data_IF_306919578908
#
_entry.id   IF_306919578908
#
_cell.length_a   1.000
_cell.length_b   1.000
_cell.length_c   1.000
_cell.angle_alpha   90.00
_cell.angle_beta   90.00
_cell.angle_gamma   90.00
#
_symmetry.space_group_name_H-M   'P 1'
#
loop_
_entity.id
_entity.type
_entity.pdbx_description
1 polymer ?
#
# COMPACT_ATOMS: atom_id res chain seq x y z
N UNK A 1 -30.03 -5.83 -9.04
CA UNK A 1 -29.10 -6.15 -10.05
C UNK A 1 -28.14 -5.99 -10.06
N UNK A 2 -27.34 -5.66 -8.87
CA UNK A 2 -25.91 -5.18 -9.01
C UNK A 2 -25.61 -6.49 -8.02
N UNK A 3 -24.47 -7.41 -8.46
CA UNK A 3 -24.09 -8.18 -7.38
C UNK A 3 -23.15 -7.86 -6.67
N UNK A 4 -23.13 -8.14 -5.27
CA UNK A 4 -22.36 -7.57 -4.23
C UNK A 4 -21.21 -9.03 -4.59
N UNK A 5 -19.95 -8.03 -5.28
CA UNK A 5 -18.72 -8.82 -5.14
C UNK A 5 -17.93 -7.96 -4.25
N UNK A 6 -18.15 -8.78 -2.69
CA UNK A 6 -17.69 -8.69 -1.99
C UNK A 6 -16.43 -7.71 -1.84
N UNK A 7 -16.65 -6.57 -1.71
CA UNK A 7 -15.94 -5.66 -1.36
C UNK A 7 -14.96 -5.67 0.07
N UNK A 8 -14.67 -6.77 0.81
CA UNK A 8 -14.46 -6.64 1.98
C UNK A 8 -14.31 -5.27 2.67
N UNK A 9 -15.18 -5.04 3.18
CA UNK A 9 -15.09 -4.00 4.35
C UNK A 9 -13.84 -4.49 5.51
N UNK A 10 -12.41 -4.47 4.84
CA UNK A 10 -11.84 -4.26 6.19
C UNK A 10 -11.75 -3.59 6.92
N UNK A 11 -12.47 -3.38 8.13
CA UNK A 11 -12.40 -2.23 8.71
C UNK A 11 -11.39 -2.24 9.50
N UNK A 12 -10.59 -0.77 9.04
CA UNK A 12 -8.94 -0.43 9.72
C UNK A 12 -8.92 1.01 9.77
N UNK A 13 -7.72 1.21 10.12
CA UNK A 13 -7.76 2.94 10.85
C UNK A 13 -5.99 3.01 10.49
N UNK A 14 -6.43 4.42 9.06
CA UNK A 14 -5.22 4.69 8.70
C UNK A 14 -4.28 5.66 9.53
N UNK A 15 -2.87 4.90 9.51
CA UNK A 15 -2.16 5.64 10.63
C UNK A 15 -0.67 6.48 9.90
N UNK A 16 0.05 7.13 10.47
CA UNK A 16 1.20 7.82 9.90
C UNK A 16 1.60 7.32 8.44
N UNK A 17 2.27 8.90 7.52
CA UNK A 17 2.43 8.51 6.09
C UNK A 17 3.97 7.49 6.41
N UNK A 18 4.22 7.22 5.46
CA UNK A 18 5.21 6.44 5.42
C UNK A 18 6.76 6.60 3.89
N UNK A 19 5.36 7.05 3.08
CA UNK A 19 6.23 7.06 1.92
C UNK A 19 5.34 8.16 0.94
N UNK A 20 5.83 8.84 -0.12
CA UNK A 20 5.41 10.11 -1.28
C UNK A 20 6.01 9.60 -2.37
N UNK A 21 4.88 8.91 -3.27
CA UNK A 21 5.15 9.55 -4.54
C UNK A 21 4.47 10.25 -5.44
N UNK A 22 4.68 10.33 -6.59
CA UNK A 22 4.00 11.68 -7.03
C UNK A 22 2.46 11.73 -7.40
N UNK A 23 2.16 10.54 -7.74
CA UNK A 23 0.80 10.62 -7.80
C UNK A 23 0.26 10.01 -6.46
N UNK A 24 0.61 9.37 -5.47
CA UNK A 24 0.10 7.83 -4.68
C UNK A 24 1.00 8.75 -3.05
N UNK A 25 0.13 8.33 -2.17
CA UNK A 25 1.01 8.35 -0.85
C UNK A 25 0.58 7.12 -0.37
N UNK A 26 1.65 6.24 0.64
CA UNK A 26 1.57 5.08 1.46
C UNK A 26 1.60 5.75 2.51
N UNK A 27 0.49 5.39 3.46
CA UNK A 27 0.40 5.33 4.52
C UNK A 27 0.50 3.71 5.55
N UNK A 28 0.88 3.46 7.03
CA UNK A 28 1.02 2.42 7.36
C UNK A 28 -0.62 2.60 7.80
N UNK A 29 -1.57 1.21 7.79
CA UNK A 29 -2.53 0.89 8.74
C UNK A 29 -2.72 -0.04 9.55
N UNK A 30 -3.70 -0.35 10.18
CA UNK A 30 -4.08 -1.05 11.12
C UNK A 30 -5.26 -1.77 11.75
N UNK A 31 -5.84 -3.13 10.94
CA UNK A 31 -6.78 -3.55 11.32
C UNK A 31 -7.46 -3.25 12.73
N UNK A 32 -9.17 -3.89 12.88
CA UNK A 32 -9.65 -4.04 14.42
C UNK A 32 -8.92 -5.36 15.20
N UNK A 33 -8.68 -6.40 14.23
CA UNK A 33 -7.83 -7.52 14.65
C UNK A 33 -6.69 -7.41 14.52
N UNK A 34 -5.71 -5.93 14.85
CA UNK A 34 -4.34 -5.48 15.37
C UNK A 34 -3.04 -5.97 14.07
N UNK A 35 -3.43 -6.29 12.83
CA UNK A 35 -2.82 -6.72 11.56
C UNK A 35 -2.95 -5.21 11.10
N UNK A 36 -1.11 -5.46 11.31
CA UNK A 36 -0.45 -4.08 10.09
C UNK A 36 -0.38 -4.39 9.25
N UNK A 37 -0.87 -3.22 7.62
CA UNK A 37 -0.31 -3.36 6.49
C UNK A 37 -0.04 -1.66 6.11
N UNK A 38 0.16 -1.78 4.89
CA UNK A 38 0.37 -0.51 4.16
C UNK A 38 -0.89 -0.47 3.02
N UNK A 39 -1.27 0.97 3.07
CA UNK A 39 -1.90 1.42 2.20
C UNK A 39 -1.57 2.13 1.41
N UNK A 40 -1.58 2.24 -0.22
CA UNK A 40 -1.33 3.41 -1.14
C UNK A 40 -2.51 3.84 -1.42
N UNK A 41 -2.47 4.75 -1.52
CA UNK A 41 -3.66 5.87 -1.63
C UNK A 41 -3.69 7.31 -2.55
N UNK A 42 -4.63 7.01 -3.26
CA UNK A 42 -4.80 8.30 -4.27
C UNK A 42 -6.30 9.15 -4.28
N UNK A 43 -6.48 10.09 -4.78
CA UNK A 43 -7.69 10.81 -4.74
C UNK A 43 -8.43 10.03 -5.81
N UNK A 44 -10.07 9.84 -5.87
CA UNK A 44 -10.50 9.36 -6.60
C UNK A 44 -10.29 9.12 -7.56
N UNK A 45 -10.67 10.21 -8.31
CA UNK A 45 -10.50 11.41 -9.34
C UNK A 45 -9.53 11.08 -10.41
N UNK A 46 -8.22 11.07 -9.53
CA UNK A 46 -6.96 10.78 -10.33
C UNK A 46 -6.51 9.54 -10.24
N UNK A 47 -7.16 8.34 -9.70
CA UNK A 47 -6.77 7.11 -9.14
C UNK A 47 -6.43 6.11 -10.29
N UNK A 48 -6.80 6.40 -11.58
CA UNK A 48 -6.37 5.73 -12.59
C UNK A 48 -4.83 4.73 -12.76
N UNK A 49 -4.25 5.76 -12.59
CA UNK A 49 -2.64 5.06 -12.45
C UNK A 49 -2.42 3.54 -11.24
N UNK A 50 -3.38 4.29 -10.28
CA UNK A 50 -3.20 3.49 -9.03
C UNK A 50 -4.19 2.19 -9.46
N UNK A 51 -5.30 2.02 -9.55
CA UNK A 51 -6.40 1.20 -10.56
C UNK A 51 -5.85 0.16 -11.35
N UNK A 52 -4.65 0.73 -11.79
CA UNK A 52 -3.82 -0.02 -12.66
C UNK A 52 -2.50 -0.81 -12.57
N UNK A 53 -2.46 0.24 -11.53
CA UNK A 53 -0.75 -1.18 -10.08
C UNK A 53 -1.76 -2.18 -9.73
N UNK A 54 -3.16 -1.78 -9.09
CA UNK A 54 -4.19 -2.67 -8.41
C UNK A 54 -3.93 -4.14 -9.42
N UNK A 55 -4.55 -3.80 -10.75
CA UNK A 55 -5.01 -5.13 -11.94
C UNK A 55 -3.45 -5.62 -11.98
N UNK A 56 -2.12 -4.99 -12.12
CA UNK A 56 -1.28 -5.90 -12.10
C UNK A 56 -0.78 -6.65 -10.52
N UNK A 57 -0.91 -6.19 -9.48
CA UNK A 57 -0.45 -6.61 -8.00
C UNK A 57 -1.02 -7.51 -7.82
N UNK A 58 -2.50 -7.13 -7.73
CA UNK A 58 -3.36 -8.33 -7.38
C UNK A 58 -2.99 -9.91 -8.08
N UNK A 59 -2.60 -9.67 -9.26
CA UNK A 59 -2.17 -11.02 -10.12
C UNK A 59 -0.60 -11.92 -9.95
N UNK A 60 0.00 -11.11 -9.12
CA UNK A 60 1.34 -11.69 -8.86
C UNK A 60 1.29 -12.32 -7.41
N UNK A 61 2.11 -13.65 -7.72
CA UNK A 61 2.56 -14.36 -6.14
C UNK A 61 3.20 -14.35 -6.03
N UNK A 62 4.71 -13.91 -5.91
CA UNK A 62 6.34 -14.30 -5.40
C UNK A 62 6.71 -13.82 -3.81
N UNK A 63 7.72 -14.74 -3.31
CA UNK A 63 8.11 -14.18 -1.67
C UNK A 63 9.04 -12.99 -2.38
N UNK A 64 8.91 -12.42 -3.67
CA UNK A 64 10.10 -11.24 -3.60
C UNK A 64 9.20 -10.04 -4.35
N UNK A 65 7.63 -10.01 -3.68
CA UNK A 65 6.67 -8.65 -4.50
C UNK A 65 6.02 -8.82 -3.59
N UNK A 66 5.93 -7.53 -2.94
CA UNK A 66 4.93 -7.26 -1.65
C UNK A 66 3.13 -7.86 -1.87
N UNK A 67 2.74 -8.79 -1.18
CA UNK A 67 2.00 -9.05 -1.41
C UNK A 67 0.80 -8.64 -1.24
N UNK A 68 -0.23 -8.23 -2.20
CA UNK A 68 -1.51 -7.49 -2.47
C UNK A 68 -2.45 -8.10 -1.34
N UNK A 69 -3.37 -7.23 -0.57
CA UNK A 69 -4.65 -7.80 -0.08
C UNK A 69 -5.65 -7.46 0.07
N UNK A 70 -5.74 -6.37 -0.96
CA UNK A 70 -7.47 -5.82 -1.37
C UNK A 70 -6.93 -4.60 -1.56
N UNK A 71 -7.98 -4.33 -2.18
CA UNK A 71 -8.83 -2.81 -2.28
C UNK A 71 -9.87 -2.08 -2.07
N UNK A 72 -10.28 -0.99 -2.11
CA UNK A 72 -11.03 -0.18 -1.31
C UNK A 72 -11.42 1.21 -1.55
N UNK A 73 -12.41 1.87 -1.74
CA UNK A 73 -12.42 3.26 -1.54
C UNK A 73 -13.20 3.63 -0.03
N UNK A 74 -12.60 4.81 0.25
CA UNK A 74 -12.65 5.37 1.58
C UNK A 74 -13.30 6.54 1.53
N UNK A 75 -13.82 6.85 2.52
CA UNK A 75 -14.59 8.82 2.53
C UNK A 75 -13.37 9.68 3.31
N UNK A 76 -12.88 10.21 3.25
CA UNK A 76 -11.75 10.92 3.79
C UNK A 76 -12.43 12.91 3.94
N UNK A 77 -11.73 13.23 4.60
CA UNK A 77 -12.51 14.87 4.79
C UNK A 77 -12.27 15.35 3.12
N UNK A 78 -11.13 15.26 2.28
CA UNK A 78 -11.13 15.79 0.57
C UNK A 78 -12.07 14.88 -0.46
N UNK A 79 -12.09 14.06 0.16
CA UNK A 79 -13.62 13.08 -1.08
C UNK A 79 -13.53 12.11 -0.56
N UNK A 80 -13.36 10.75 -1.73
CA UNK A 80 -13.75 10.01 -1.94
C UNK A 80 -11.65 9.76 -2.67
N UNK A 81 -10.98 8.80 -1.64
CA UNK A 81 -9.85 8.23 -1.95
C UNK A 81 -10.04 6.56 -2.45
N UNK A 82 -8.93 6.46 -3.12
CA UNK A 82 -9.25 5.13 -3.73
C UNK A 82 -7.63 4.36 -3.00
N UNK A 83 -7.93 3.15 -2.74
CA UNK A 83 -6.83 2.76 -1.68
C UNK A 83 -6.25 0.82 -2.76
N UNK A 84 -5.43 0.76 -2.17
CA UNK A 84 -4.71 -0.36 -2.36
C UNK A 84 -4.24 -1.05 -0.96
N UNK A 85 -4.21 -1.49 -0.43
CA UNK A 85 -4.25 -2.81 0.87
C UNK A 85 -2.88 -3.73 0.28
N UNK A 86 -2.12 -3.38 0.85
CA UNK A 86 -0.23 -4.41 0.56
C UNK A 86 0.42 -4.59 1.99
N UNK A 87 0.59 -5.63 2.02
CA UNK A 87 1.99 -6.04 2.80
C UNK A 87 2.52 -4.91 4.29
N UNK A 88 2.88 -4.91 4.85
CA UNK A 88 3.98 -4.19 5.39
C UNK A 88 5.08 -4.81 5.58
N UNK A 89 6.16 -4.25 4.99
CA UNK A 89 7.93 -4.61 5.34
C UNK A 89 8.40 -3.61 6.18
N UNK A 90 8.73 -4.17 7.27
CA UNK A 90 9.32 -3.10 8.50
C UNK A 90 10.84 -2.76 8.12
N UNK A 91 11.27 -3.47 7.08
CA UNK A 91 12.91 -3.64 6.86
C UNK A 91 12.74 -2.30 6.09
N UNK A 92 11.81 -1.26 5.69
CA UNK A 92 12.10 0.24 4.79
C UNK A 92 12.46 0.23 3.39
N UNK A 93 12.89 0.96 2.74
CA UNK A 93 13.33 0.89 1.06
C UNK A 93 14.17 0.32 1.64
N UNK A 94 15.05 -0.31 0.19
CA UNK A 94 16.66 -0.45 -0.06
C UNK A 94 17.42 0.56 0.07
N UNK A 95 16.37 2.05 -0.53
CA UNK A 95 17.59 2.98 -0.22
C UNK A 95 17.59 4.21 1.10
N UNK A 96 16.66 3.42 2.21
CA UNK A 96 16.72 3.91 3.25
C UNK A 96 17.51 3.08 3.91
N UNK A 97 17.57 1.66 3.88
CA UNK A 97 19.44 0.55 4.13
C UNK A 97 20.73 1.50 3.88
N UNK A 98 20.40 1.41 2.37
CA UNK A 98 21.91 2.43 2.15
C UNK A 98 22.43 3.22 2.97
N UNK A 99 21.38 4.36 2.61
CA UNK A 99 21.45 5.58 3.64
C UNK A 99 21.49 5.23 5.08
N UNK A 100 21.08 4.56 5.77
CA UNK A 100 21.72 4.01 6.97
C UNK A 100 22.95 3.11 6.77
N UNK A 101 23.51 2.45 6.41
CA UNK A 101 24.39 2.15 5.99
C UNK A 101 25.74 2.79 5.61
N UNK A 102 26.01 4.58 5.47
CA UNK A 102 26.35 5.10 5.07
C UNK A 102 26.93 5.40 3.67
N UNK A 103 25.96 5.02 3.30
CA UNK A 103 25.94 5.27 1.64
C UNK A 103 26.54 4.31 0.68
N UNK A 104 26.81 2.80 1.51
CA UNK A 104 27.16 1.64 0.81
C UNK A 104 26.89 0.85 1.27
N UNK A 105 26.39 -0.50 1.23
CA UNK A 105 26.11 -2.14 0.91
C UNK A 105 27.62 -3.02 0.69
N UNK A 106 27.64 -3.72 1.79
CA UNK A 106 28.50 -5.01 1.52
C UNK A 106 28.37 -5.81 0.46
N UNK A 107 29.46 -5.81 -0.52
CA UNK A 107 29.27 -7.02 -1.94
C UNK A 107 28.32 -9.05 -1.28
N UNK A 108 27.92 -8.91 0.02
CA UNK A 108 27.22 -10.62 0.65
C UNK A 108 25.93 -9.36 0.67
N UNK A 109 25.55 -8.52 0.57
CA UNK A 109 24.45 -8.03 1.20
C UNK A 109 23.66 -7.47 -0.21
N UNK A 110 24.16 -7.36 -1.80
CA UNK A 110 23.64 -7.18 -2.95
C UNK A 110 23.60 -8.45 -3.26
#
# INVERSE_FOLDING_TARGET
FISPLFQMEINWKRGPIIGRGSTATVSIAISNSGEIFAVKSADFSSSAFLQKEQSILSTLSSPHIVKYIGSGLTRENDGLVYNILMEYVSGGSLHDLIKKSGGKLPEPAI
#
